data_IF_722166998692
#
_entry.id   IF_722166998692
#
_cell.length_a   1.000
_cell.length_b   1.000
_cell.length_c   1.000
_cell.angle_alpha   90.00
_cell.angle_beta   90.00
_cell.angle_gamma   90.00
#
_symmetry.space_group_name_H-M   'P 1'
#
loop_
_entity.id
_entity.type
_entity.pdbx_description
1 polymer ?
#
# COMPACT_ATOMS: atom_id res chain seq x y z
N UNK A 1 6.22 22.16 -5.92
CA UNK A 1 5.34 20.58 -6.08
C UNK A 1 5.80 20.26 -4.74
N UNK A 2 4.47 19.24 -4.25
CA UNK A 2 4.85 18.70 -2.77
C UNK A 2 5.19 16.91 -3.40
N UNK A 3 6.43 16.76 -3.07
CA UNK A 3 7.05 15.19 -3.51
C UNK A 3 6.19 14.26 -4.57
N UNK A 4 5.50 14.37 -2.99
CA UNK A 4 4.26 12.64 -2.87
C UNK A 4 2.88 13.04 -4.23
N UNK A 5 2.85 14.22 -4.32
CA UNK A 5 1.82 14.41 -5.17
C UNK A 5 2.11 14.27 -6.46
N UNK A 6 3.23 14.24 -7.11
CA UNK A 6 4.02 14.33 -8.52
C UNK A 6 4.31 12.68 -8.32
N UNK A 7 4.65 11.87 -7.46
CA UNK A 7 5.07 10.61 -7.30
C UNK A 7 3.34 9.43 -7.63
N UNK A 8 2.66 10.13 -7.23
CA UNK A 8 1.39 9.49 -7.91
C UNK A 8 0.60 10.09 -8.88
N UNK A 9 0.95 11.10 -9.21
CA UNK A 9 0.23 11.59 -10.93
C UNK A 9 0.23 10.13 -11.52
N UNK A 10 -1.17 10.29 -11.99
CA UNK A 10 -1.11 9.32 -13.55
C UNK A 10 -0.90 7.84 -12.66
N UNK A 11 -1.36 7.51 -11.36
CA UNK A 11 -1.36 6.14 -10.82
C UNK A 11 -2.96 6.13 -10.92
N UNK A 12 -3.12 4.48 -11.26
CA UNK A 12 -4.73 3.74 -10.98
C UNK A 12 -5.11 3.75 -9.96
N UNK A 13 -4.54 3.71 -9.13
CA UNK A 13 -4.59 3.35 -7.23
C UNK A 13 -3.19 3.77 -6.25
N UNK A 14 -3.89 3.67 -5.05
CA UNK A 14 -2.58 4.12 -4.53
C UNK A 14 -2.51 2.59 -3.43
N UNK A 15 -1.36 2.14 -3.08
CA UNK A 15 -0.84 1.41 -1.84
C UNK A 15 -0.31 1.84 -1.10
N UNK A 16 -0.15 2.02 -0.11
CA UNK A 16 -0.23 2.75 1.49
C UNK A 16 0.55 1.28 2.07
N UNK A 17 1.99 1.39 2.72
CA UNK A 17 2.34 0.52 3.88
C UNK A 17 2.80 1.08 4.79
N UNK A 18 2.26 0.13 6.10
CA UNK A 18 2.42 1.05 7.48
C UNK A 18 2.75 -0.63 8.08
N UNK A 19 3.31 -0.03 9.51
CA UNK A 19 3.62 -1.17 10.55
C UNK A 19 2.02 -1.14 11.44
N UNK A 20 2.03 -1.79 12.57
CA UNK A 20 1.01 -2.00 13.51
C UNK A 20 1.58 -1.45 14.82
N UNK A 21 2.13 -0.10 14.85
CA UNK A 21 2.44 0.53 15.84
C UNK A 21 1.88 1.58 16.17
N UNK A 22 1.82 2.28 17.25
CA UNK A 22 1.40 4.20 17.66
C UNK A 22 2.07 4.69 15.96
N UNK A 23 2.67 5.04 16.36
CA UNK A 23 3.64 5.39 15.09
C UNK A 23 3.26 5.53 14.05
N UNK A 24 3.38 3.94 13.22
CA UNK A 24 2.65 3.90 11.98
C UNK A 24 1.35 4.07 11.91
N UNK A 25 0.48 3.95 12.96
CA UNK A 25 -0.79 4.37 12.64
C UNK A 25 -0.96 5.92 12.67
N UNK A 26 -0.42 6.57 13.13
CA UNK A 26 -0.36 8.25 13.10
C UNK A 26 0.02 8.41 11.65
N UNK A 27 1.10 7.91 11.20
CA UNK A 27 1.49 8.45 9.58
C UNK A 27 0.66 7.48 8.88
N UNK A 28 0.09 6.56 8.91
CA UNK A 28 -0.93 6.05 7.91
C UNK A 28 -2.19 7.18 8.18
N UNK A 29 -2.63 7.35 9.17
CA UNK A 29 -3.75 8.64 9.14
C UNK A 29 -3.48 9.81 8.46
N UNK A 30 -2.70 10.45 8.13
CA UNK A 30 -1.84 11.84 7.45
C UNK A 30 -1.54 11.07 5.57
N UNK A 31 -1.40 9.81 5.83
CA UNK A 31 -1.02 9.49 4.36
C UNK A 31 -2.62 9.27 3.72
N UNK A 32 -3.61 8.61 4.36
CA UNK A 32 -4.59 8.31 4.23
C UNK A 32 -5.56 9.99 3.90
N UNK A 33 -5.43 11.12 4.77
CA UNK A 33 -6.05 12.17 4.62
C UNK A 33 -5.03 12.56 3.23
N UNK A 34 -4.01 12.77 3.35
CA UNK A 34 -3.47 13.33 1.43
C UNK A 34 -4.02 12.60 0.79
N UNK A 35 -3.90 11.19 0.30
CA UNK A 35 -4.59 10.34 -0.75
C UNK A 35 -5.87 10.05 -0.84
N UNK A 36 -6.90 10.17 0.05
CA UNK A 36 -8.27 10.70 -0.10
C UNK A 36 -8.55 12.05 -0.82
N UNK A 37 -8.10 13.20 -0.89
CA UNK A 37 -7.75 14.28 -1.99
C UNK A 37 -7.66 14.35 -3.40
N UNK A 38 -6.99 13.11 -3.35
CA UNK A 38 -6.68 12.81 -4.68
C UNK A 38 -8.07 11.90 -5.19
N UNK A 39 -8.68 11.45 -4.71
CA UNK A 39 -10.13 10.54 -4.97
C UNK A 39 -9.29 8.87 -5.56
N UNK A 40 -8.06 8.73 -5.50
CA UNK A 40 -7.49 7.37 -6.43
C UNK A 40 -8.44 6.22 -5.28
N UNK A 41 -8.32 4.78 -5.87
CA UNK A 41 -8.95 3.67 -5.02
C UNK A 41 -7.66 3.78 -4.36
N UNK A 42 -7.48 3.29 -2.96
CA UNK A 42 -6.56 3.16 -1.79
C UNK A 42 -6.93 1.81 -1.30
N UNK A 43 -5.43 1.09 -0.89
CA UNK A 43 -5.41 0.28 -0.18
C UNK A 43 -4.14 0.00 0.80
N UNK A 44 -3.83 -0.95 1.88
CA UNK A 44 -3.01 -0.55 2.73
C UNK A 44 -2.08 -1.87 2.62
N UNK A 45 -1.06 -2.02 2.94
CA UNK A 45 -0.45 -3.41 3.13
C UNK A 45 0.35 -3.40 4.86
N UNK A 46 0.33 -4.20 5.20
CA UNK A 46 0.49 -3.87 6.78
C UNK A 46 1.79 -4.44 7.06
N UNK A 47 3.02 -4.29 7.12
CA UNK A 47 4.20 -4.99 7.36
C UNK A 47 4.47 -5.22 8.54
N UNK A 48 5.43 -6.37 9.12
CA UNK A 48 5.33 -6.48 10.57
C UNK A 48 3.96 -6.46 11.10
N UNK A 49 3.18 -7.60 10.53
CA UNK A 49 1.84 -7.44 10.60
C UNK A 49 1.36 -8.09 11.76
N UNK A 50 2.71 -9.05 12.33
CA UNK A 50 2.88 -9.99 14.20
C UNK A 50 3.46 -8.84 14.99
N UNK A 51 3.46 -7.95 14.69
CA UNK A 51 4.03 -7.26 15.91
C UNK A 51 2.76 -5.83 16.02
N UNK A 52 2.96 -5.40 17.66
CA UNK A 52 1.83 -4.51 17.74
C UNK A 52 0.85 -5.09 18.57
N UNK A 53 -0.80 -4.31 18.02
CA UNK A 53 -1.82 -4.12 18.42
C UNK A 53 -2.88 -4.20 16.72
N UNK A 54 -3.65 -4.61 17.40
CA UNK A 54 -5.23 -4.53 16.32
C UNK A 54 -5.70 -3.16 15.88
N UNK A 55 -4.91 -1.84 15.90
CA UNK A 55 -5.83 -0.51 16.48
C UNK A 55 -5.51 -0.34 14.69
N UNK A 56 -4.26 -1.06 14.62
CA UNK A 56 -4.08 -0.63 12.30
C UNK A 56 -4.99 -0.89 11.37
N UNK A 57 -5.95 -2.02 12.08
CA UNK A 57 -6.70 -2.78 10.82
C UNK A 57 -8.04 -2.75 11.31
N UNK A 58 -8.34 -2.23 12.73
CA UNK A 58 -9.27 -1.53 13.16
C UNK A 58 -9.42 0.12 12.61
N UNK A 59 -8.84 0.80 12.53
CA UNK A 59 -8.85 2.24 11.26
C UNK A 59 -8.75 1.52 10.05
N UNK A 60 -7.97 1.22 9.39
CA UNK A 60 -8.25 0.82 8.13
C UNK A 60 -10.09 -0.32 7.66
N UNK A 61 -10.38 -0.57 8.52
CA UNK A 61 -12.04 -1.49 8.38
C UNK A 61 -13.29 0.39 8.57
N UNK A 62 -12.44 1.05 9.52
CA UNK A 62 -13.31 1.87 10.24
C UNK A 62 -13.37 3.25 8.99
N UNK A 63 -12.02 3.48 8.13
CA UNK A 63 -11.86 3.98 7.00
C UNK A 63 -12.70 3.70 5.91
N UNK A 64 -13.05 1.96 5.78
CA UNK A 64 -13.20 1.73 4.29
C UNK A 64 -12.10 1.82 3.37
N UNK A 65 -10.59 1.45 4.13
CA UNK A 65 -9.46 0.71 3.44
C UNK A 65 -9.01 -0.90 3.16
N UNK A 66 -9.23 -1.19 2.35
CA UNK A 66 -9.29 -2.67 2.36
C UNK A 66 -7.77 -3.05 2.56
N UNK A 67 -7.62 -3.86 3.66
CA UNK A 67 -5.50 -4.58 4.12
C UNK A 67 -5.57 -5.82 2.43
N UNK A 68 -4.38 -4.92 1.90
CA UNK A 68 -4.01 -5.80 0.23
C UNK A 68 -3.53 -6.75 0.81
N UNK A 69 -2.73 -6.95 1.76
CA UNK A 69 -1.98 -7.96 2.60
C UNK A 69 -1.32 -7.70 3.65
N UNK A 70 -0.76 -8.39 4.50
CA UNK A 70 0.14 -8.50 5.61
C UNK A 70 1.18 -9.62 5.64
N UNK A 71 2.23 -8.80 5.72
CA UNK A 71 3.74 -9.17 5.70
C UNK A 71 4.39 -9.56 7.21
N UNK A 72 4.87 -10.82 7.80
CA UNK A 72 4.95 -10.70 9.01
C UNK A 72 6.45 -10.01 8.61
N UNK A 73 7.17 -9.89 10.18
CA UNK A 73 8.71 -9.51 11.03
C UNK A 73 9.24 -10.94 10.59
N UNK A 74 10.02 -11.19 9.08
CA UNK A 74 10.50 -12.50 8.54
C UNK A 74 11.89 -12.00 8.59
N UNK A 75 13.16 -12.02 9.86
CA UNK A 75 14.48 -12.00 9.59
C UNK A 75 15.25 -12.71 8.48
N UNK A 76 14.74 -13.95 7.63
CA UNK A 76 15.58 -14.35 6.54
C UNK A 76 15.38 -13.47 5.90
N UNK A 77 14.30 -12.37 5.43
CA UNK A 77 14.00 -11.66 4.35
C UNK A 77 14.95 -10.66 4.60
N UNK A 78 14.77 -10.00 5.92
CA UNK A 78 15.78 -9.23 6.24
C UNK A 78 16.98 -9.51 5.55
N UNK A 79 17.25 -10.45 6.13
CA UNK A 79 18.98 -10.69 5.79
C UNK A 79 19.16 -10.76 4.29
N UNK A 80 18.14 -11.64 3.44
CA UNK A 80 18.22 -11.44 2.08
C UNK A 80 18.33 -10.33 1.26
N UNK A 81 16.88 -9.49 1.94
CA UNK A 81 16.96 -7.78 1.44
C UNK A 81 18.59 -7.20 1.53
N UNK A 82 19.65 -7.32 2.90
CA UNK A 82 20.82 -6.81 2.87
C UNK A 82 22.07 -7.23 2.22
N UNK A 83 21.55 -8.35 1.73
CA UNK A 83 22.44 -9.09 0.41
C UNK A 83 21.95 -8.30 -1.05
N UNK A 84 21.09 -7.36 -0.95
CA UNK A 84 20.35 -7.10 -2.37
C UNK A 84 19.84 -8.26 -2.79
N UNK A 85 19.02 -9.31 -2.37
CA UNK A 85 18.40 -10.19 -2.82
C UNK A 85 16.46 -9.73 -2.62
N UNK A 86 15.99 -10.44 -3.51
CA UNK A 86 14.71 -9.92 -3.46
C UNK A 86 14.03 -11.19 -3.28
N UNK A 87 12.91 -11.20 -2.31
CA UNK A 87 12.51 -11.62 -1.05
C UNK A 87 11.27 -12.68 -2.29
N UNK A 88 10.99 -12.31 -2.58
CA UNK A 88 10.30 -13.13 -3.78
C UNK A 88 11.22 -14.68 -4.57
N UNK A 89 12.30 -14.24 -4.70
CA UNK A 89 13.04 -15.07 -5.70
C UNK A 89 13.95 -16.00 -4.47
N UNK A 90 13.95 -15.68 -3.07
CA UNK A 90 14.55 -16.33 -1.99
C UNK A 90 13.34 -17.34 -1.30
N UNK A 91 11.69 -16.58 -1.41
CA UNK A 91 11.27 -17.73 -0.83
C UNK A 91 9.61 -17.73 -1.19
N UNK A 92 9.01 -18.86 -1.67
CA UNK A 92 7.98 -19.07 -3.05
C UNK A 92 7.22 -18.49 -1.68
N UNK A 93 6.66 -18.52 -0.10
CA UNK A 93 5.75 -17.89 0.30
C UNK A 93 5.66 -16.47 0.06
N UNK A 94 6.89 -15.89 -0.09
CA UNK A 94 6.58 -14.48 -0.99
C UNK A 94 6.37 -14.12 -2.19
N UNK A 95 7.07 -14.88 -2.92
CA UNK A 95 6.34 -15.31 -3.68
C UNK A 95 4.60 -14.95 -4.52
N UNK A 96 4.20 -16.20 -3.26
CA UNK A 96 2.72 -15.95 -3.68
C UNK A 96 1.99 -14.94 -2.74
N UNK A 97 2.49 -14.32 -1.65
CA UNK A 97 1.67 -13.29 -1.06
C UNK A 97 2.09 -11.86 -2.25
N UNK A 98 3.36 -12.07 -3.08
CA UNK A 98 3.43 -10.68 -3.51
C UNK A 98 2.99 -10.47 -5.04
N UNK A 99 2.39 -12.29 -5.54
CA UNK A 99 1.46 -12.77 -6.83
C UNK A 99 -0.28 -12.17 -6.64
N UNK A 100 -0.45 -12.45 -5.32
CA UNK A 100 -1.68 -12.02 -4.48
C UNK A 100 -1.88 -10.75 -4.37
N UNK A 101 -0.94 -10.08 -3.77
CA UNK A 101 -0.63 -8.49 -3.77
C UNK A 101 -1.34 -7.41 -5.10
N UNK A 102 -0.39 -8.12 -5.89
CA UNK A 102 -0.64 -7.69 -7.55
C UNK A 102 -1.87 -7.99 -8.03
N UNK A 103 -2.19 -9.01 -7.62
CA UNK A 103 -4.09 -8.96 -8.22
C UNK A 103 -4.54 -8.23 -7.34
N UNK A 104 -4.92 -8.28 -5.96
CA UNK A 104 -5.59 -7.37 -5.42
C UNK A 104 -5.81 -6.01 -5.90
N UNK A 105 -4.16 -5.17 -6.14
CA UNK A 105 -3.85 -3.81 -6.22
C UNK A 105 -4.35 -3.37 -7.73
N UNK A 106 -4.35 -4.62 -8.92
CA UNK A 106 -5.05 -4.20 -10.47
C UNK A 106 -6.39 -4.48 -10.28
N UNK A 107 -7.22 -5.45 -8.89
CA UNK A 107 -8.46 -5.70 -9.08
C UNK A 107 -9.22 -3.76 -7.97
N UNK A 108 -8.28 -3.62 -7.36
CA UNK A 108 -8.04 -2.00 -6.77
C UNK A 108 -8.22 -1.02 -7.98
N UNK A 109 -6.96 -1.01 -8.46
CA UNK A 109 -7.10 0.29 -9.67
C UNK A 109 -8.06 -0.32 -10.44
N UNK A 110 -8.84 -0.96 -11.03
CA UNK A 110 -9.84 -0.99 -11.78
C UNK A 110 -11.32 -1.36 -11.33
N UNK A 111 -11.55 -0.48 -9.97
CA UNK A 111 -12.69 -0.06 -9.48
C UNK A 111 -12.54 1.86 -9.86
N UNK A 112 -11.29 1.91 -10.08
CA UNK A 112 -11.36 4.03 -10.29
C UNK A 112 -12.91 4.10 -11.31
N UNK A 113 -12.87 5.17 -10.98
CA UNK A 113 -14.59 5.74 -11.93
C UNK A 113 -13.75 6.04 -13.12
N UNK A 114 -14.02 5.60 -14.39
CA UNK A 114 -13.25 5.85 -15.47
C UNK A 114 -13.08 7.62 -15.91
N UNK A 115 -13.63 8.59 -15.02
CA UNK A 115 -13.70 10.10 -15.43
C UNK A 115 -12.15 10.44 -14.82
N UNK A 116 -11.72 10.26 -14.05
CA UNK A 116 -10.12 10.18 -13.64
C UNK A 116 -9.04 10.29 -14.13
N UNK A 117 -8.76 9.85 -15.24
CA UNK A 117 -7.75 9.46 -16.33
C UNK A 117 -8.29 10.92 -17.58
N UNK A 118 -9.26 11.26 -17.52
CA UNK A 118 -9.42 12.03 -18.68
C UNK A 118 -8.96 13.62 -18.16
N UNK A 119 -8.84 14.55 -16.99
CA UNK A 119 -8.36 15.65 -16.76
C UNK A 119 -7.12 15.89 -16.55
N UNK A 120 -5.87 14.78 -16.84
CA UNK A 120 -4.69 15.52 -16.81
C UNK A 120 -4.18 15.26 -18.43
N UNK A 121 -4.70 15.38 -19.32
CA UNK A 121 -4.41 15.63 -20.93
C UNK A 121 -4.72 17.69 -21.32
N UNK A 122 -4.30 18.05 -20.32
CA UNK A 122 -4.28 19.78 -20.96
C UNK A 122 -3.22 20.16 -21.08
N UNK A 123 -3.11 20.53 -22.63
CA UNK A 123 -2.37 21.14 -23.37
C UNK A 123 -1.14 22.06 -22.88
N UNK A 124 -0.33 21.73 -23.20
CA UNK A 124 1.00 22.53 -23.35
C UNK A 124 2.03 22.18 -24.35
#
# INVERSE_FOLDING_TARGET
SCPVIESVRGADCIVLVTEPTPFGLSDLRLAVEMVRALGLPTGVVINRADSGDRRTWEYCLASQIPVLAEIPDDRRIAEAYSRGQLASLVSDDYQDCFRSLLRSAMTLAASAPSDAVASGRGSG
#
